data_IF_084895253781
#
_entry.id   IF_084895253781
#
_cell.length_a   1.000
_cell.length_b   1.000
_cell.length_c   1.000
_cell.angle_alpha   90.00
_cell.angle_beta   90.00
_cell.angle_gamma   90.00
#
_symmetry.space_group_name_H-M   'P 1'
#
loop_
_entity.id
_entity.type
_entity.pdbx_description
1 polymer ?
#
# COMPACT_ATOMS: atom_id res chain seq x y z
N UNK A 1 14.10 -10.67 -0.47
CA UNK A 1 12.48 -10.81 -0.47
C UNK A 1 11.91 -9.43 -0.07
N UNK A 2 10.87 -8.98 -0.30
CA UNK A 2 9.90 -8.11 0.37
C UNK A 2 9.51 -8.26 1.78
N UNK A 3 10.00 -8.10 2.65
CA UNK A 3 10.08 -8.53 3.86
C UNK A 3 8.48 -8.20 5.00
N UNK A 4 7.73 -8.58 5.62
CA UNK A 4 6.62 -8.51 5.75
C UNK A 4 6.48 -8.05 7.27
N UNK A 5 5.69 -7.02 7.58
CA UNK A 5 5.83 -6.24 9.21
C UNK A 5 6.36 -7.43 10.14
N UNK A 6 5.40 -8.61 9.95
CA UNK A 6 5.26 -9.80 11.20
C UNK A 6 6.20 -10.24 10.88
N UNK A 7 7.32 -10.62 10.09
CA UNK A 7 8.70 -11.13 10.35
C UNK A 7 9.65 -9.64 10.81
N UNK A 8 9.04 -8.32 10.85
CA UNK A 8 10.39 -7.83 11.53
C UNK A 8 9.94 -7.55 12.90
N UNK A 9 8.74 -7.91 13.51
CA UNK A 9 8.21 -8.03 14.92
C UNK A 9 9.46 -8.28 15.46
N UNK A 10 10.32 -8.10 16.39
CA UNK A 10 11.19 -9.24 17.37
C UNK A 10 10.37 -9.34 18.78
N UNK A 11 9.86 -8.54 19.01
CA UNK A 11 9.29 -8.32 20.78
C UNK A 11 8.07 -7.78 20.41
N UNK A 12 7.02 -7.70 21.05
CA UNK A 12 5.70 -7.20 20.95
C UNK A 12 5.37 -5.41 21.47
N UNK A 13 6.81 -5.18 20.92
CA UNK A 13 6.94 -3.49 21.19
C UNK A 13 7.71 -2.57 19.82
N UNK A 14 8.35 -3.53 19.43
CA UNK A 14 9.41 -2.86 18.30
C UNK A 14 9.57 -3.48 17.25
N UNK A 15 9.58 -2.95 15.79
CA UNK A 15 9.49 -3.36 14.66
C UNK A 15 11.39 -2.85 13.99
N UNK A 16 12.10 -3.66 13.46
CA UNK A 16 13.34 -3.39 12.32
C UNK A 16 13.28 -3.20 10.78
N UNK A 17 13.61 -2.15 10.32
CA UNK A 17 13.16 -1.73 9.45
C UNK A 17 15.12 -2.54 8.64
N UNK A 18 14.95 -2.54 7.22
CA UNK A 18 16.45 -2.97 6.49
C UNK A 18 17.67 -2.10 6.96
N UNK A 19 17.61 -1.02 7.41
CA UNK A 19 18.73 -0.07 7.84
C UNK A 19 18.51 -0.34 9.53
N UNK A 20 18.12 -1.05 9.80
CA UNK A 20 18.63 -1.34 11.56
C UNK A 20 18.09 0.13 12.53
N UNK A 21 16.82 0.71 11.73
CA UNK A 21 16.04 1.95 12.41
C UNK A 21 14.86 0.80 12.73
N UNK A 22 14.69 1.18 14.42
CA UNK A 22 13.85 0.87 14.93
C UNK A 22 12.37 1.70 15.17
N UNK A 23 11.69 0.92 15.70
CA UNK A 23 9.95 2.04 15.05
C UNK A 23 9.36 1.53 16.23
N UNK A 24 8.76 2.48 16.85
CA UNK A 24 7.60 2.27 18.49
C UNK A 24 6.53 1.10 17.93
N UNK A 25 5.99 1.41 16.74
CA UNK A 25 5.13 1.16 16.47
C UNK A 25 4.49 0.78 14.61
N UNK A 26 3.29 0.05 14.41
CA UNK A 26 2.88 -0.79 13.26
C UNK A 26 2.88 0.62 12.17
N UNK A 27 2.55 1.52 12.64
CA UNK A 27 2.04 2.88 11.78
C UNK A 27 2.96 3.57 11.30
N UNK A 28 4.54 3.78 12.45
CA UNK A 28 5.56 4.20 12.31
C UNK A 28 6.59 3.19 10.98
N UNK A 29 6.24 1.98 11.27
CA UNK A 29 6.91 1.34 10.65
C UNK A 29 6.87 1.32 9.15
N UNK A 30 5.02 1.22 9.31
CA UNK A 30 4.21 1.07 7.90
C UNK A 30 4.69 2.18 7.34
N UNK A 31 4.26 3.53 7.96
CA UNK A 31 4.85 4.54 7.47
C UNK A 31 5.88 4.85 6.77
N UNK A 32 7.10 4.61 7.40
CA UNK A 32 8.34 5.04 6.86
C UNK A 32 8.79 4.01 5.88
N UNK A 33 8.43 2.53 5.33
CA UNK A 33 8.20 2.01 4.40
C UNK A 33 7.68 2.68 3.08
N UNK A 34 6.78 3.47 3.45
CA UNK A 34 5.88 4.43 2.41
C UNK A 34 6.51 6.14 2.17
N UNK A 35 8.14 6.09 3.23
CA UNK A 35 8.50 7.48 3.30
C UNK A 35 7.43 8.62 3.66
N UNK A 36 6.51 8.33 4.66
CA UNK A 36 5.66 9.44 5.15
C UNK A 36 6.11 9.63 6.69
N UNK A 37 6.34 10.66 7.06
CA UNK A 37 6.58 11.18 8.15
C UNK A 37 6.11 11.08 9.70
N UNK A 38 5.42 10.41 9.42
CA UNK A 38 4.13 10.08 10.63
C UNK A 38 3.16 11.14 11.44
N UNK A 39 3.52 12.80 10.53
CA UNK A 39 2.81 14.09 11.13
C UNK A 39 1.51 13.90 10.77
N UNK A 40 0.47 14.59 11.25
CA UNK A 40 -1.29 14.60 10.55
C UNK A 40 -2.03 13.70 11.01
N UNK A 41 -2.43 12.74 10.13
CA UNK A 41 -3.10 12.25 10.01
C UNK A 41 -2.57 10.62 9.12
N UNK A 42 -1.66 10.16 10.19
CA UNK A 42 -0.93 8.50 8.93
C UNK A 42 -1.81 7.71 8.82
N UNK A 43 -2.45 7.14 10.18
CA UNK A 43 -3.59 6.19 9.93
C UNK A 43 -4.28 6.17 8.74
N UNK A 44 -5.19 7.75 8.59
CA UNK A 44 -6.25 7.15 7.44
C UNK A 44 -5.22 7.41 6.42
N UNK A 45 -4.02 8.27 6.14
CA UNK A 45 -3.38 7.93 4.89
C UNK A 45 -2.58 6.18 4.69
N UNK A 46 -2.00 5.40 5.79
CA UNK A 46 -2.30 4.26 5.58
C UNK A 46 -3.30 3.50 4.78
N UNK A 47 -4.77 3.57 5.55
CA UNK A 47 -5.56 3.11 5.60
C UNK A 47 -5.89 3.61 3.72
N UNK A 48 -5.83 4.58 3.32
CA UNK A 48 -5.93 5.15 2.09
C UNK A 48 -5.13 4.50 1.36
N UNK A 49 -4.04 4.09 1.43
CA UNK A 49 -2.90 3.42 0.20
C UNK A 49 -3.47 1.71 0.27
N UNK A 50 -3.93 1.22 1.59
CA UNK A 50 -4.67 -0.10 1.64
C UNK A 50 -5.48 -0.22 0.87
N UNK A 51 -6.21 0.81 0.59
CA UNK A 51 -7.72 0.77 -0.59
C UNK A 51 -7.31 0.86 -1.83
N UNK A 52 -6.22 2.16 -1.81
CA UNK A 52 -6.21 1.75 -3.59
C UNK A 52 -5.13 0.67 -3.96
N UNK A 53 -4.13 0.03 -2.97
CA UNK A 53 -3.37 -1.43 -3.37
C UNK A 53 -4.47 -2.38 -3.77
N UNK A 54 -5.44 -2.46 -2.82
CA UNK A 54 -6.85 -3.45 -2.97
C UNK A 54 -7.86 -2.88 -4.18
N UNK A 55 -8.11 -1.70 -4.49
CA UNK A 55 -8.72 -1.60 -6.01
C UNK A 55 -7.37 -1.79 -6.90
N UNK A 56 -6.34 -1.83 -7.13
CA UNK A 56 -5.65 -2.34 -8.20
C UNK A 56 -5.13 -3.50 -8.06
N UNK A 57 -5.64 -4.60 -7.33
CA UNK A 57 -5.42 -6.06 -7.22
C UNK A 57 -6.61 -6.76 -7.59
N UNK A 58 -5.67 -7.54 -8.79
CA UNK A 58 -6.88 -8.25 -9.43
C UNK A 58 -5.36 -9.93 -10.01
N UNK A 59 -6.55 -10.39 -9.80
CA UNK A 59 -5.78 -12.32 -10.06
C UNK A 59 -5.86 -12.54 -11.32
N UNK A 60 -5.46 -11.57 -12.42
CA UNK A 60 -5.10 -11.90 -13.78
C UNK A 60 -4.94 -11.22 -14.79
N UNK A 61 -5.19 -11.13 -15.79
CA UNK A 61 -5.09 -10.41 -16.76
C UNK A 61 -5.66 -10.58 -17.51
N UNK A 62 -7.37 -11.61 -17.41
CA UNK A 62 -8.16 -11.32 -17.78
C UNK A 62 -9.33 -10.48 -18.09
N UNK A 63 -10.17 -10.21 -19.15
CA UNK A 63 -10.89 -9.12 -19.18
C UNK A 63 -11.80 -8.85 -18.26
N UNK A 64 -12.10 -9.68 -17.72
CA UNK A 64 -13.36 -9.58 -16.52
C UNK A 64 -12.77 -8.72 -15.27
N UNK A 65 -11.63 -9.30 -15.16
CA UNK A 65 -10.86 -8.56 -14.33
C UNK A 65 -10.44 -7.54 -14.01
N UNK A 66 -10.00 -7.30 -15.44
CA UNK A 66 -9.52 -6.06 -15.72
C UNK A 66 -10.84 -4.53 -15.68
N UNK A 67 -11.91 -5.66 -15.82
CA UNK A 67 -13.10 -4.64 -15.86
C UNK A 67 -13.51 -4.42 -14.44
N UNK A 68 -13.43 -5.28 -13.58
CA UNK A 68 -13.89 -5.09 -12.56
C UNK A 68 -12.75 -4.33 -11.42
N UNK A 69 -11.54 -4.55 -12.14
CA UNK A 69 -10.12 -3.33 -11.41
C UNK A 69 -11.05 -1.65 -11.67
N UNK A 70 -11.50 -2.02 -12.95
CA UNK A 70 -11.84 -0.17 -13.46
C UNK A 70 -12.83 0.57 -12.84
N UNK A 71 -14.25 -0.68 -12.23
CA UNK A 71 -14.88 -0.48 -11.51
C UNK A 71 -14.39 -0.43 -10.48
N UNK A 72 -13.53 -0.56 -9.45
CA UNK A 72 -13.32 -0.68 -8.28
C UNK A 72 -12.36 1.00 -7.84
N UNK A 73 -11.58 1.27 -8.75
CA UNK A 73 -10.58 2.21 -9.26
C UNK A 73 -12.43 3.31 -9.31
N UNK A 74 -12.85 3.14 -10.13
CA UNK A 74 -14.08 4.46 -10.19
C UNK A 74 -14.73 4.15 -9.11
N UNK A 75 -15.14 3.34 -8.76
CA UNK A 75 -15.34 3.57 -7.18
C UNK A 75 -14.41 4.81 -6.27
N UNK A 76 -13.32 3.99 -6.21
CA UNK A 76 -12.06 4.83 -4.99
C UNK A 76 -12.10 6.23 -5.58
N UNK A 77 -11.77 6.37 -6.64
CA UNK A 77 -11.36 7.23 -6.99
C UNK A 77 -12.95 8.37 -7.64
N UNK A 78 -13.81 8.21 -7.43
CA UNK A 78 -15.72 9.11 -8.09
C UNK A 78 -15.25 10.49 -7.73
N UNK A 79 -14.71 11.11 -6.92
CA UNK A 79 -14.97 12.61 -6.17
C UNK A 79 -13.59 13.13 -6.43
N UNK A 80 -12.50 12.34 -6.90
CA UNK A 80 -11.35 12.74 -6.38
C UNK A 80 -10.95 12.97 -8.42
N UNK A 81 -9.92 14.13 -8.14
CA UNK A 81 -9.97 14.42 -10.10
C UNK A 81 -8.42 14.07 -10.11
N UNK A 82 -8.40 13.76 -11.45
CA UNK A 82 -7.86 12.54 -12.48
C UNK A 82 -6.19 12.78 -12.27
N UNK A 83 -5.87 14.14 -11.62
CA UNK A 83 -4.44 14.67 -11.50
C UNK A 83 -4.23 14.02 -10.20
N UNK A 84 -4.70 14.10 -9.14
CA UNK A 84 -4.34 13.50 -7.72
C UNK A 84 -4.48 11.94 -8.06
N UNK A 85 -5.39 11.49 -8.94
CA UNK A 85 -5.05 9.47 -9.16
C UNK A 85 -4.03 9.46 -9.63
N UNK A 86 -3.16 10.22 -10.49
CA UNK A 86 -2.19 9.81 -11.30
C UNK A 86 -0.82 10.13 -10.46
N UNK A 87 -1.31 11.44 -9.31
CA UNK A 87 -0.27 11.88 -8.17
C UNK A 87 0.39 10.06 -7.64
N UNK A 88 -0.86 9.49 -7.08
CA UNK A 88 -0.86 8.26 -6.10
C UNK A 88 -0.12 7.31 -7.09
N UNK A 89 -0.69 7.30 -8.61
CA UNK A 89 -0.05 5.89 -9.35
C UNK A 89 1.23 6.06 -9.52
N UNK A 90 1.78 7.91 -9.87
CA UNK A 90 3.16 7.27 -10.08
C UNK A 90 4.00 7.63 -8.35
N UNK A 91 3.12 7.95 -7.46
CA UNK A 91 4.20 7.40 -6.37
C UNK A 91 4.43 6.00 -5.49
N UNK A 92 3.20 5.32 -6.34
CA UNK A 92 3.24 3.69 -6.08
C UNK A 92 4.59 3.16 -7.18
N UNK A 93 4.26 3.61 -8.16
CA UNK A 93 5.58 2.86 -9.31
C UNK A 93 6.71 3.61 -8.47
N UNK A 94 7.01 5.07 -7.79
CA UNK A 94 8.45 5.44 -7.50
C UNK A 94 8.80 4.42 -6.14
N UNK A 95 7.89 4.00 -5.36
CA UNK A 95 8.29 2.79 -4.22
C UNK A 95 7.97 1.87 -4.55
N UNK A 96 7.95 1.19 -6.10
CA UNK A 96 7.99 0.11 -6.65
C UNK A 96 6.79 -0.96 -5.94
N UNK A 97 5.60 -0.31 -6.09
CA UNK A 97 4.70 -1.19 -5.28
C UNK A 97 3.50 -1.91 -6.33
N UNK A 98 3.92 -1.27 -7.83
CA UNK A 98 3.28 -1.15 -9.29
C UNK A 98 4.37 -1.33 -9.86
N UNK A 99 4.19 -2.54 -10.85
CA UNK A 99 5.12 -2.26 -11.96
C UNK A 99 4.87 -1.41 -13.12
N UNK A 100 5.98 -1.03 -13.75
CA UNK A 100 5.55 0.34 -15.19
C UNK A 100 5.72 -0.79 -16.49
N UNK A 101 4.47 -0.02 -17.16
CA UNK A 101 4.05 -0.66 -18.42
C UNK A 101 4.24 0.78 -19.57
N UNK A 102 3.85 0.15 -20.64
CA UNK A 102 2.75 1.52 -21.52
C UNK A 102 2.07 1.93 -21.07
N UNK A 103 1.77 1.63 -19.56
CA UNK A 103 0.34 2.72 -18.76
C UNK A 103 0.37 2.50 -17.44
N UNK A 104 0.10 3.50 -16.87
CA UNK A 104 0.14 3.62 -15.39
C UNK A 104 -1.46 4.05 -14.77
N UNK A 105 -2.11 3.14 -13.54
CA UNK A 105 -0.98 2.20 -13.04
C UNK A 105 -0.79 0.81 -13.29
N UNK A 106 0.44 0.25 -13.61
CA UNK A 106 0.82 -1.00 -13.93
C UNK A 106 -0.09 -2.20 -12.92
N UNK A 107 0.48 -3.51 -12.68
CA UNK A 107 0.09 -4.25 -11.82
C UNK A 107 0.96 -4.27 -10.64
N UNK A 108 0.08 -5.20 -9.32
CA UNK A 108 0.92 -4.75 -8.05
C UNK A 108 2.39 -6.08 -8.10
N UNK A 109 3.47 -5.04 -7.88
CA UNK A 109 4.76 -6.03 -7.59
C UNK A 109 4.13 -6.76 -6.37
N UNK A 110 5.24 -8.20 -6.12
CA UNK A 110 5.38 -9.39 -5.18
C UNK A 110 5.69 -7.78 -3.45
N UNK A 111 6.41 -7.01 -3.84
CA UNK A 111 6.09 -6.04 -2.93
C UNK A 111 4.98 -4.59 -2.64
N UNK A 112 4.47 -4.97 -3.52
CA UNK A 112 3.13 -4.18 -3.63
C UNK A 112 1.89 -5.41 -2.57
N UNK A 113 2.03 -6.59 -3.39
CA UNK A 113 1.10 -7.45 -2.29
C UNK A 113 1.31 -7.52 -1.11
N UNK A 114 2.51 -7.23 -0.87
CA UNK A 114 2.92 -7.44 0.66
C UNK A 114 2.51 -6.55 1.13
N UNK A 115 2.97 -5.15 1.41
CA UNK A 115 2.67 -3.76 1.34
C UNK A 115 0.69 -3.95 1.65
N UNK A 116 0.08 -4.56 0.86
CA UNK A 116 -1.16 -4.69 1.10
C UNK A 116 -1.86 -5.63 2.15
N UNK A 117 -0.86 -6.60 1.99
CA UNK A 117 -1.64 -7.38 3.20
C UNK A 117 -0.76 -7.15 4.53
N UNK A 118 0.76 -6.07 4.73
CA UNK A 118 0.56 -5.44 5.92
C UNK A 118 -0.09 -4.57 6.37
N UNK A 119 -0.68 -3.94 5.67
CA UNK A 119 -1.97 -2.95 5.96
C UNK A 119 -3.23 -3.20 5.98
N UNK A 120 -3.90 -4.40 5.74
CA UNK A 120 -5.27 -5.24 5.93
C UNK A 120 -4.55 -6.01 7.60
N UNK A 121 -3.32 -6.46 8.44
CA UNK A 121 -3.17 -6.53 9.71
C UNK A 121 -3.07 -5.90 10.47
N UNK A 122 -2.52 -4.28 9.90
CA UNK A 122 -2.20 -3.45 10.76
C UNK A 122 -3.93 -2.64 10.53
N UNK A 123 -4.66 -3.25 9.88
CA UNK A 123 -6.39 -2.95 10.04
C UNK A 123 -6.81 -3.35 11.07
N UNK A 124 -6.86 -4.50 10.91
CA UNK A 124 -6.76 -5.41 12.24
C UNK A 124 -6.64 -5.15 13.71
N UNK A 125 -5.44 -4.88 13.95
CA UNK A 125 -4.67 -3.90 14.72
C UNK A 125 -5.32 -2.72 16.09
N UNK A 126 -5.95 -2.00 14.50
CA UNK A 126 -6.73 -0.85 15.05
C UNK A 126 -7.95 -1.18 15.13
N UNK A 127 -8.80 -2.20 15.00
CA UNK A 127 -10.24 -2.24 14.94
C UNK A 127 -10.37 -3.29 16.32
N UNK A 128 -9.33 -3.61 17.36
CA UNK A 128 -9.97 -4.58 18.24
C UNK A 128 -9.83 -3.75 19.53
#
# INVERSE_FOLDING_TARGET
>A
MPYSFEHMRQDDSWFLDEDDISHENAESYLGNQLSFCGCGRPEDALLFMRDVLHALDTKGGSRDEWEERNKNLKELWHSIPDGIMYLVYYFLDNKELTTHGGSVPGWLTEKGLTMMHDLDVYKGEIDE
#
